data_IF_151265098657
#
_entry.id   IF_151265098657
#
_cell.length_a   1.000
_cell.length_b   1.000
_cell.length_c   1.000
_cell.angle_alpha   90.00
_cell.angle_beta   90.00
_cell.angle_gamma   90.00
#
_symmetry.space_group_name_H-M   'P 1'
#
loop_
_entity.id
_entity.type
_entity.pdbx_description
1 polymer ?
2 non-polymer ?
3 non-polymer ?
4 non-polymer ?
5 non-polymer ?
6 non-polymer ?
7 water ?
#
# COMPACT_ATOMS: atom_id res chain seq x y z
N UNK A 3 -23.92 8.97 6.57
CA UNK A 3 -23.21 8.48 5.34
C UNK A 3 -21.69 8.63 5.50
N UNK A 4 -20.98 7.54 5.80
CA UNK A 4 -19.58 7.70 6.23
C UNK A 4 -18.63 7.85 5.05
N UNK A 5 -17.48 8.42 5.29
CA UNK A 5 -16.51 8.69 4.26
C UNK A 5 -15.23 7.95 4.57
N UNK A 6 -14.69 7.28 3.56
CA UNK A 6 -13.38 6.65 3.63
C UNK A 6 -12.33 7.48 2.86
N UNK A 7 -11.16 7.68 3.47
CA UNK A 7 -10.07 8.44 2.86
C UNK A 7 -8.80 7.62 3.02
N UNK A 8 -7.93 7.64 2.00
CA UNK A 8 -6.64 6.97 2.12
C UNK A 8 -5.60 7.71 1.34
N UNK A 9 -4.34 7.61 1.77
CA UNK A 9 -3.30 8.08 0.88
C UNK A 9 -3.15 7.16 -0.35
N UNK A 10 -2.51 7.72 -1.37
CA UNK A 10 -2.42 7.07 -2.68
C UNK A 10 -1.54 5.80 -2.69
N UNK A 11 -0.86 5.51 -1.59
CA UNK A 11 -0.18 4.20 -1.44
C UNK A 11 -1.17 3.03 -1.44
N UNK A 12 -2.47 3.31 -1.32
CA UNK A 12 -3.49 2.26 -1.41
C UNK A 12 -3.73 1.76 -2.84
N UNK A 13 -3.16 2.47 -3.82
CA UNK A 13 -3.20 2.10 -5.26
C UNK A 13 -4.57 2.28 -5.95
N UNK A 14 -5.61 2.67 -5.21
CA UNK A 14 -6.97 2.75 -5.78
C UNK A 14 -7.50 4.16 -5.69
N UNK A 15 -8.46 4.43 -6.56
CA UNK A 15 -9.10 5.76 -6.66
C UNK A 15 -10.59 5.73 -6.35
N UNK A 16 -11.20 4.54 -6.34
CA UNK A 16 -12.60 4.36 -6.05
C UNK A 16 -12.84 3.07 -5.27
N UNK A 17 -13.97 3.02 -4.57
CA UNK A 17 -14.44 1.86 -3.87
C UNK A 17 -15.92 1.81 -4.24
N UNK A 18 -16.29 0.93 -5.17
CA UNK A 18 -17.62 1.00 -5.73
C UNK A 18 -18.61 0.79 -4.61
N UNK A 19 -19.59 1.68 -4.51
CA UNK A 19 -20.62 1.65 -3.47
C UNK A 19 -20.33 2.49 -2.23
N UNK A 20 -19.12 3.05 -2.14
CA UNK A 20 -18.70 3.83 -0.99
C UNK A 20 -18.34 5.25 -1.40
N UNK A 21 -18.33 6.14 -0.41
CA UNK A 21 -17.75 7.45 -0.58
C UNK A 21 -16.28 7.30 -0.23
N UNK A 22 -15.39 7.55 -1.19
CA UNK A 22 -13.96 7.31 -1.00
C UNK A 22 -13.16 8.34 -1.76
N UNK A 23 -12.10 8.82 -1.12
CA UNK A 23 -11.15 9.72 -1.74
C UNK A 23 -9.71 9.35 -1.43
N UNK A 24 -8.90 9.22 -2.49
CA UNK A 24 -7.46 9.02 -2.36
C UNK A 24 -6.73 10.37 -2.32
N UNK A 25 -5.72 10.47 -1.48
CA UNK A 25 -4.94 11.68 -1.31
C UNK A 25 -3.51 11.43 -1.80
N UNK A 26 -3.11 12.12 -2.87
CA UNK A 26 -1.84 11.82 -3.54
C UNK A 26 -0.60 12.17 -2.77
N UNK A 27 0.35 11.24 -2.77
CA UNK A 27 1.74 11.53 -2.45
C UNK A 27 2.42 12.02 -3.73
N UNK A 28 3.65 12.52 -3.60
CA UNK A 28 4.39 13.09 -4.71
C UNK A 28 5.77 12.49 -4.76
N UNK A 29 6.21 12.11 -5.97
CA UNK A 29 7.53 11.59 -6.23
C UNK A 29 8.24 12.70 -6.99
N UNK A 30 9.47 13.00 -6.65
CA UNK A 30 10.17 14.07 -7.36
C UNK A 30 11.65 13.79 -7.63
N UNK A 31 12.14 14.38 -8.71
CA UNK A 31 13.58 14.49 -9.00
C UNK A 31 13.92 15.98 -8.85
N UNK A 32 15.15 16.37 -9.17
CA UNK A 32 15.52 17.79 -9.20
C UNK A 32 14.75 18.53 -10.31
N UNK A 33 14.37 17.80 -11.37
CA UNK A 33 13.70 18.38 -12.55
C UNK A 33 12.17 18.30 -12.68
N UNK A 34 11.51 17.40 -11.96
CA UNK A 34 10.08 17.16 -12.22
C UNK A 34 9.39 16.59 -10.97
N UNK A 35 8.14 16.99 -10.76
CA UNK A 35 7.28 16.44 -9.70
C UNK A 35 6.22 15.55 -10.33
N UNK A 36 6.08 14.34 -9.80
CA UNK A 36 5.07 13.43 -10.27
C UNK A 36 4.07 13.27 -9.13
N UNK A 37 2.85 13.72 -9.36
CA UNK A 37 1.80 13.64 -8.36
C UNK A 37 1.02 12.33 -8.59
N UNK A 38 0.88 11.52 -7.56
CA UNK A 38 0.26 10.20 -7.66
C UNK A 38 -1.27 10.34 -7.67
N UNK A 39 -1.80 10.88 -8.76
CA UNK A 39 -3.22 11.15 -8.86
C UNK A 39 -3.75 10.52 -10.15
N UNK A 40 -4.95 10.91 -10.56
CA UNK A 40 -5.52 10.43 -11.83
C UNK A 40 -4.78 10.79 -13.11
N UNK A 41 -3.91 11.78 -13.06
CA UNK A 41 -3.21 12.26 -14.25
C UNK A 41 -1.89 11.54 -14.50
N UNK A 42 -1.40 10.76 -13.53
CA UNK A 42 -0.05 10.22 -13.62
C UNK A 42 0.16 9.12 -14.68
N UNK A 43 1.16 9.33 -15.53
CA UNK A 43 1.61 8.33 -16.49
C UNK A 43 2.77 7.56 -15.84
N UNK A 44 2.43 6.45 -15.23
CA UNK A 44 3.40 5.71 -14.41
C UNK A 44 4.48 5.10 -15.28
N UNK A 45 4.10 4.58 -16.44
CA UNK A 45 5.04 3.98 -17.38
C UNK A 45 6.13 4.98 -17.78
N UNK A 46 5.70 6.20 -18.09
CA UNK A 46 6.62 7.29 -18.38
C UNK A 46 7.54 7.62 -17.19
N UNK A 47 6.96 7.69 -15.99
CA UNK A 47 7.75 8.00 -14.81
C UNK A 47 8.83 6.96 -14.59
N UNK A 48 8.46 5.68 -14.70
CA UNK A 48 9.43 4.60 -14.51
C UNK A 48 10.55 4.67 -15.56
N UNK A 49 10.20 5.01 -16.80
CA UNK A 49 11.19 5.16 -17.86
C UNK A 49 12.14 6.32 -17.52
N UNK A 50 11.61 7.41 -16.99
CA UNK A 50 12.43 8.56 -16.62
C UNK A 50 13.39 8.17 -15.50
N UNK A 51 12.86 7.51 -14.47
CA UNK A 51 13.66 7.13 -13.33
C UNK A 51 14.75 6.11 -13.66
N UNK A 52 14.46 5.14 -14.52
CA UNK A 52 15.45 4.11 -14.86
C UNK A 52 16.69 4.67 -15.55
N UNK A 53 16.57 5.83 -16.19
CA UNK A 53 17.72 6.49 -16.82
C UNK A 53 18.10 7.82 -16.15
N UNK A 54 17.48 8.12 -15.01
CA UNK A 54 17.81 9.33 -14.26
C UNK A 54 18.95 9.01 -13.32
N UNK A 55 20.01 9.81 -13.37
CA UNK A 55 21.22 9.51 -12.61
C UNK A 55 21.22 10.05 -11.17
N UNK A 56 20.44 11.08 -10.91
CA UNK A 56 20.45 11.73 -9.61
C UNK A 56 19.49 11.13 -8.59
N UNK A 57 19.36 11.81 -7.46
CA UNK A 57 18.50 11.33 -6.40
C UNK A 57 17.05 11.60 -6.74
N UNK A 58 16.16 10.79 -6.18
CA UNK A 58 14.73 11.03 -6.27
C UNK A 58 14.15 10.83 -4.89
N UNK A 59 12.98 11.42 -4.67
CA UNK A 59 12.40 11.62 -3.36
C UNK A 59 10.91 11.41 -3.39
N UNK A 60 10.31 11.15 -2.23
CA UNK A 60 8.88 11.17 -2.08
C UNK A 60 8.48 12.12 -0.96
N UNK A 61 7.24 12.59 -1.02
CA UNK A 61 6.71 13.49 0.01
C UNK A 61 5.29 13.08 0.37
N UNK A 62 4.96 13.23 1.65
CA UNK A 62 3.58 12.94 2.10
C UNK A 62 2.65 14.09 1.67
N UNK A 63 1.32 13.90 1.78
CA UNK A 63 0.43 14.98 1.36
C UNK A 63 0.44 16.18 2.31
N UNK A 64 0.15 17.36 1.77
CA UNK A 64 -0.02 18.55 2.59
C UNK A 64 -1.29 18.51 3.41
N UNK A 65 -1.29 19.26 4.51
CA UNK A 65 -2.50 19.36 5.33
C UNK A 65 -3.69 19.82 4.50
N UNK A 66 -3.46 20.74 3.55
CA UNK A 66 -4.54 21.24 2.68
C UNK A 66 -5.19 20.14 1.83
N UNK A 67 -4.37 19.22 1.31
CA UNK A 67 -4.88 18.09 0.52
C UNK A 67 -5.74 17.15 1.34
N UNK A 68 -5.32 16.88 2.58
CA UNK A 68 -6.15 16.08 3.48
C UNK A 68 -7.47 16.77 3.74
N UNK A 69 -7.44 18.06 4.06
CA UNK A 69 -8.67 18.79 4.37
C UNK A 69 -9.64 18.77 3.22
N UNK A 70 -9.13 18.95 2.01
CA UNK A 70 -9.95 18.88 0.80
C UNK A 70 -10.61 17.50 0.73
N UNK A 71 -9.87 16.45 1.04
CA UNK A 71 -10.38 15.09 0.93
C UNK A 71 -11.43 14.76 1.98
N UNK A 72 -11.33 15.39 3.15
CA UNK A 72 -12.29 15.14 4.21
C UNK A 72 -13.64 15.74 3.83
N UNK A 73 -13.60 16.81 3.04
CA UNK A 73 -14.80 17.49 2.61
C UNK A 73 -15.50 18.12 3.79
N UNK A 74 -16.75 17.75 4.00
CA UNK A 74 -17.48 18.25 5.15
C UNK A 74 -18.27 17.14 5.85
N UNK A 75 -17.79 15.91 5.73
CA UNK A 75 -18.51 14.81 6.34
C UNK A 75 -18.21 14.70 7.84
N UNK A 76 -19.16 14.14 8.57
CA UNK A 76 -19.04 14.06 9.99
C UNK A 76 -18.54 12.72 10.54
N UNK A 77 -18.42 11.71 9.71
CA UNK A 77 -17.84 10.44 10.12
C UNK A 77 -16.84 9.99 9.06
N UNK A 78 -15.56 9.97 9.42
CA UNK A 78 -14.49 9.72 8.49
C UNK A 78 -13.50 8.71 9.06
N UNK A 79 -13.13 7.74 8.22
CA UNK A 79 -12.01 6.86 8.49
C UNK A 79 -10.94 7.19 7.48
N UNK A 80 -9.71 7.35 7.98
CA UNK A 80 -8.55 7.67 7.14
C UNK A 80 -7.55 6.54 7.28
N UNK A 81 -7.15 5.92 6.16
CA UNK A 81 -6.15 4.85 6.22
C UNK A 81 -4.84 5.38 5.65
N UNK A 82 -3.75 5.21 6.40
CA UNK A 82 -2.46 5.70 5.95
C UNK A 82 -1.43 4.58 5.82
N UNK A 83 -0.44 4.82 4.98
CA UNK A 83 0.77 4.00 4.89
C UNK A 83 1.46 4.03 6.27
N UNK A 84 2.18 2.96 6.57
CA UNK A 84 2.86 2.79 7.84
C UNK A 84 3.58 4.03 8.38
N UNK A 85 3.26 4.34 9.63
CA UNK A 85 3.95 5.39 10.35
C UNK A 85 5.41 5.01 10.59
N UNK A 86 5.72 3.73 10.42
CA UNK A 86 7.08 3.24 10.59
C UNK A 86 8.01 3.61 9.47
N UNK A 87 7.48 4.02 8.31
CA UNK A 87 8.32 4.38 7.17
C UNK A 87 8.03 5.70 6.49
N UNK A 88 7.05 6.44 7.00
CA UNK A 88 6.58 7.63 6.34
C UNK A 88 5.99 8.60 7.33
N UNK A 89 6.12 9.89 7.03
CA UNK A 89 5.41 10.96 7.73
C UNK A 89 3.93 11.13 7.38
N UNK A 90 3.38 10.23 6.58
CA UNK A 90 1.99 10.35 6.15
C UNK A 90 0.99 10.31 7.28
N UNK A 91 1.15 9.35 8.19
CA UNK A 91 0.29 9.26 9.37
C UNK A 91 0.29 10.58 10.17
N UNK A 92 1.46 11.14 10.45
CA UNK A 92 1.53 12.40 11.15
C UNK A 92 0.80 13.53 10.40
N UNK A 93 0.95 13.58 9.07
CA UNK A 93 0.30 14.63 8.28
C UNK A 93 -1.22 14.50 8.39
N UNK A 94 -1.70 13.25 8.39
CA UNK A 94 -3.14 12.99 8.52
C UNK A 94 -3.65 13.37 9.93
N UNK A 95 -2.86 13.07 10.95
CA UNK A 95 -3.20 13.48 12.33
C UNK A 95 -3.22 15.01 12.47
N UNK A 96 -2.28 15.68 11.82
CA UNK A 96 -2.26 17.14 11.84
C UNK A 96 -3.51 17.73 11.16
N UNK A 97 -3.88 17.13 10.03
CA UNK A 97 -5.08 17.57 9.33
C UNK A 97 -6.36 17.27 10.14
N UNK A 98 -6.41 16.14 10.81
CA UNK A 98 -7.53 15.78 11.69
C UNK A 98 -7.71 16.84 12.77
N UNK A 99 -6.58 17.29 13.31
CA UNK A 99 -6.57 18.30 14.38
C UNK A 99 -7.27 19.57 13.93
N UNK A 100 -6.90 20.06 12.75
CA UNK A 100 -7.52 21.23 12.18
C UNK A 100 -9.00 20.96 11.87
N UNK A 101 -9.28 19.80 11.31
CA UNK A 101 -10.68 19.47 10.91
C UNK A 101 -11.63 19.46 12.12
N UNK A 102 -11.18 18.87 13.22
CA UNK A 102 -11.99 18.84 14.44
C UNK A 102 -12.17 20.23 15.05
N UNK A 103 -11.29 21.17 14.75
CA UNK A 103 -11.49 22.55 15.20
C UNK A 103 -12.43 23.32 14.28
N UNK A 104 -12.79 22.69 13.15
CA UNK A 104 -13.68 23.29 12.14
C UNK A 104 -15.04 22.59 12.00
N UNK A 105 -15.19 21.41 12.58
CA UNK A 105 -16.42 20.59 12.43
C UNK A 105 -16.79 20.00 13.76
N UNK A 106 -17.71 20.66 14.46
CA UNK A 106 -17.97 20.35 15.85
C UNK A 106 -18.62 18.98 16.08
N UNK A 107 -19.30 18.43 15.08
CA UNK A 107 -19.91 17.14 15.30
C UNK A 107 -19.06 16.00 14.70
N UNK A 108 -17.88 16.31 14.18
CA UNK A 108 -17.15 15.32 13.40
C UNK A 108 -16.48 14.28 14.28
N UNK A 109 -16.42 13.06 13.77
CA UNK A 109 -15.58 11.99 14.29
C UNK A 109 -14.66 11.54 13.18
N UNK A 110 -13.36 11.51 13.47
CA UNK A 110 -12.36 11.13 12.50
C UNK A 110 -11.40 10.17 13.13
N UNK A 111 -11.22 9.01 12.51
CA UNK A 111 -10.27 8.02 13.01
C UNK A 111 -9.21 7.87 11.96
N UNK A 112 -7.96 8.13 12.34
CA UNK A 112 -6.83 7.89 11.45
C UNK A 112 -6.25 6.52 11.82
N UNK A 113 -6.17 5.65 10.81
CA UNK A 113 -5.67 4.27 10.95
C UNK A 113 -4.29 4.18 10.33
N UNK A 114 -3.29 3.97 11.18
CA UNK A 114 -1.96 3.60 10.73
C UNK A 114 -2.08 2.15 10.29
N UNK A 115 -1.97 1.90 9.00
CA UNK A 115 -2.12 0.53 8.48
C UNK A 115 -0.99 -0.38 8.88
N UNK A 116 0.15 0.20 9.32
CA UNK A 116 1.36 -0.57 9.61
C UNK A 116 1.84 -1.31 8.34
N UNK A 117 1.42 -0.83 7.18
CA UNK A 117 1.74 -1.47 5.94
C UNK A 117 1.56 -0.51 4.75
N UNK A 118 1.16 -1.06 3.60
CA UNK A 118 1.03 -0.30 2.37
C UNK A 118 0.18 -1.10 1.39
N UNK A 119 -0.19 -0.44 0.29
CA UNK A 119 -0.75 -1.10 -0.87
C UNK A 119 -1.90 -2.03 -0.57
N UNK A 120 -1.75 -3.31 -0.94
CA UNK A 120 -2.90 -4.19 -0.82
C UNK A 120 -3.41 -4.41 0.59
N UNK A 121 -2.56 -4.23 1.60
CA UNK A 121 -3.04 -4.33 2.98
C UNK A 121 -3.94 -3.14 3.33
N UNK A 122 -3.57 -1.95 2.86
CA UNK A 122 -4.44 -0.75 2.99
C UNK A 122 -5.75 -1.02 2.25
N UNK A 123 -5.68 -1.61 1.06
CA UNK A 123 -6.91 -1.97 0.34
C UNK A 123 -7.81 -2.90 1.14
N UNK A 124 -7.24 -3.96 1.72
CA UNK A 124 -8.00 -4.90 2.54
C UNK A 124 -8.68 -4.19 3.73
N UNK A 125 -7.95 -3.31 4.38
CA UNK A 125 -8.53 -2.51 5.48
C UNK A 125 -9.73 -1.70 4.98
N UNK A 126 -9.55 -0.98 3.87
CA UNK A 126 -10.60 -0.15 3.29
C UNK A 126 -11.84 -0.98 2.95
N UNK A 127 -11.60 -2.16 2.38
CA UNK A 127 -12.71 -3.03 2.04
C UNK A 127 -13.46 -3.57 3.27
N UNK A 128 -12.75 -3.78 4.36
CA UNK A 128 -13.40 -4.24 5.58
C UNK A 128 -14.21 -3.12 6.23
N UNK A 129 -13.70 -1.89 6.16
CA UNK A 129 -14.43 -0.72 6.63
C UNK A 129 -15.73 -0.62 5.83
N UNK A 130 -15.61 -0.79 4.51
CA UNK A 130 -16.78 -0.74 3.66
C UNK A 130 -17.80 -1.81 4.03
N UNK A 131 -17.33 -3.04 4.18
CA UNK A 131 -18.21 -4.15 4.58
C UNK A 131 -18.96 -3.86 5.91
N UNK A 132 -18.25 -3.35 6.90
CA UNK A 132 -18.90 -3.05 8.18
C UNK A 132 -19.90 -1.92 8.08
N UNK A 133 -19.57 -0.90 7.31
CA UNK A 133 -20.51 0.17 7.03
C UNK A 133 -21.77 -0.37 6.35
N UNK A 134 -21.60 -1.26 5.38
CA UNK A 134 -22.74 -1.84 4.67
C UNK A 134 -23.57 -2.77 5.56
N UNK A 135 -22.93 -3.37 6.55
CA UNK A 135 -23.62 -4.19 7.55
C UNK A 135 -24.41 -3.34 8.56
N UNK A 136 -24.26 -2.03 8.53
CA UNK A 136 -24.99 -1.11 9.41
C UNK A 136 -24.32 -0.85 10.74
N UNK A 137 -23.03 -1.15 10.85
CA UNK A 137 -22.32 -0.95 12.09
C UNK A 137 -22.13 0.55 12.33
N UNK A 138 -22.16 0.96 13.60
CA UNK A 138 -21.95 2.35 13.94
C UNK A 138 -20.46 2.69 13.97
N UNK A 139 -20.16 3.98 13.85
CA UNK A 139 -18.78 4.48 13.82
C UNK A 139 -17.92 3.89 14.95
N UNK A 140 -18.46 3.95 16.17
CA UNK A 140 -17.70 3.49 17.33
C UNK A 140 -17.45 1.97 17.28
N UNK A 141 -18.40 1.21 16.75
CA UNK A 141 -18.21 -0.24 16.59
C UNK A 141 -17.10 -0.53 15.59
N UNK A 142 -17.11 0.20 14.48
CA UNK A 142 -16.17 -0.01 13.41
C UNK A 142 -14.77 0.41 13.88
N UNK A 143 -14.71 1.54 14.57
CA UNK A 143 -13.45 2.10 15.04
C UNK A 143 -12.73 1.09 15.97
N UNK A 144 -13.48 0.41 16.83
CA UNK A 144 -12.90 -0.65 17.70
C UNK A 144 -12.49 -1.89 16.93
N UNK A 145 -13.37 -2.31 16.04
CA UNK A 145 -13.25 -3.64 15.44
C UNK A 145 -12.19 -3.74 14.36
N UNK A 146 -11.92 -2.63 13.67
CA UNK A 146 -11.01 -2.65 12.54
C UNK A 146 -9.59 -3.04 12.99
N UNK A 147 -9.18 -2.56 14.17
CA UNK A 147 -7.84 -2.91 14.70
C UNK A 147 -7.70 -4.39 15.02
N UNK A 148 -8.77 -5.01 15.48
CA UNK A 148 -8.76 -6.45 15.71
C UNK A 148 -8.64 -7.23 14.40
N UNK A 149 -9.42 -6.79 13.40
CA UNK A 149 -9.40 -7.37 12.05
C UNK A 149 -8.00 -7.31 11.42
N UNK A 150 -7.32 -6.18 11.61
CA UNK A 150 -5.97 -5.98 11.07
C UNK A 150 -4.93 -6.98 11.58
N UNK A 151 -5.12 -7.45 12.79
CA UNK A 151 -4.22 -8.44 13.36
C UNK A 151 -4.24 -9.74 12.56
N UNK A 152 -5.33 -10.00 11.84
CA UNK A 152 -5.51 -11.19 11.02
C UNK A 152 -5.31 -10.88 9.54
N UNK A 153 -4.34 -10.00 9.26
CA UNK A 153 -3.95 -9.70 7.88
C UNK A 153 -2.41 -9.67 7.79
N UNK A 154 -1.86 -9.97 6.62
CA UNK A 154 -0.44 -9.98 6.38
C UNK A 154 -0.12 -9.42 5.02
N UNK A 155 1.13 -9.02 4.84
CA UNK A 155 1.62 -8.56 3.55
C UNK A 155 2.94 -9.24 3.22
N UNK A 156 3.08 -9.65 1.98
CA UNK A 156 4.35 -10.14 1.45
C UNK A 156 4.65 -9.44 0.15
N UNK A 157 5.93 -9.30 -0.18
CA UNK A 157 6.31 -8.69 -1.42
C UNK A 157 7.48 -9.43 -2.04
N UNK A 158 7.64 -9.27 -3.34
CA UNK A 158 8.84 -9.71 -4.04
C UNK A 158 9.31 -8.58 -4.96
N UNK A 159 10.50 -8.08 -4.70
CA UNK A 159 11.04 -6.91 -5.38
C UNK A 159 12.29 -7.26 -6.18
N UNK A 160 12.34 -6.83 -7.43
CA UNK A 160 13.47 -7.10 -8.31
C UNK A 160 14.56 -6.05 -8.16
N UNK A 161 14.19 -4.91 -7.61
CA UNK A 161 15.15 -3.84 -7.30
C UNK A 161 14.67 -3.09 -6.07
N UNK A 162 15.61 -2.74 -5.19
CA UNK A 162 15.32 -1.98 -3.98
C UNK A 162 16.13 -0.69 -3.94
N UNK A 163 16.50 -0.18 -5.12
CA UNK A 163 17.34 1.00 -5.20
C UNK A 163 16.64 2.24 -4.61
N UNK A 164 15.37 2.42 -4.96
CA UNK A 164 14.62 3.59 -4.46
C UNK A 164 14.35 3.54 -2.95
N UNK A 165 14.00 2.36 -2.44
CA UNK A 165 13.93 2.17 -0.99
C UNK A 165 15.26 2.50 -0.32
N UNK A 166 16.35 1.96 -0.87
CA UNK A 166 17.66 2.12 -0.28
C UNK A 166 18.15 3.56 -0.32
N UNK A 167 17.96 4.25 -1.46
CA UNK A 167 18.48 5.62 -1.54
C UNK A 167 17.68 6.56 -0.64
N UNK A 168 16.46 6.17 -0.28
CA UNK A 168 15.65 6.93 0.65
C UNK A 168 15.71 6.47 2.11
N UNK A 169 16.65 5.59 2.41
CA UNK A 169 16.89 5.11 3.77
C UNK A 169 15.82 4.19 4.31
N UNK A 170 15.06 3.53 3.43
CA UNK A 170 13.95 2.69 3.90
C UNK A 170 14.24 1.19 3.93
N UNK A 171 15.41 0.79 3.45
CA UNK A 171 15.87 -0.58 3.60
C UNK A 171 17.39 -0.51 3.71
N UNK A 172 17.99 -1.46 4.41
CA UNK A 172 19.45 -1.51 4.54
C UNK A 172 20.11 -1.78 3.20
N UNK A 173 21.33 -1.26 3.03
CA UNK A 173 22.12 -1.54 1.85
C UNK A 173 22.38 -3.04 1.65
N UNK A 174 22.65 -3.78 2.73
CA UNK A 174 22.94 -5.19 2.59
C UNK A 174 21.75 -5.92 1.99
N UNK A 175 20.55 -5.57 2.45
CA UNK A 175 19.32 -6.17 1.95
C UNK A 175 19.09 -5.81 0.48
N UNK A 176 19.28 -4.54 0.14
CA UNK A 176 19.08 -4.09 -1.24
C UNK A 176 20.09 -4.69 -2.20
N UNK A 177 21.31 -4.95 -1.73
CA UNK A 177 22.37 -5.45 -2.62
C UNK A 177 22.05 -6.79 -3.26
N UNK A 178 21.26 -7.61 -2.59
CA UNK A 178 20.88 -8.91 -3.15
C UNK A 178 20.21 -8.78 -4.51
N UNK A 179 19.35 -7.77 -4.62
CA UNK A 179 18.51 -7.59 -5.80
C UNK A 179 19.30 -6.91 -6.89
N UNK A 180 20.55 -6.51 -6.63
CA UNK A 180 21.39 -5.94 -7.66
C UNK A 180 21.83 -6.98 -8.68
N UNK A 181 21.79 -8.27 -8.30
CA UNK A 181 22.15 -9.37 -9.19
C UNK A 181 20.97 -9.65 -10.13
N UNK A 182 21.25 -9.74 -11.43
CA UNK A 182 20.18 -9.92 -12.43
C UNK A 182 19.48 -11.26 -12.24
N UNK A 183 18.15 -11.21 -12.10
CA UNK A 183 17.33 -12.41 -11.87
C UNK A 183 17.07 -12.76 -10.41
N UNK A 184 17.62 -11.98 -9.48
CA UNK A 184 17.37 -12.17 -8.07
C UNK A 184 16.36 -11.15 -7.57
N UNK A 185 15.33 -11.64 -6.89
CA UNK A 185 14.38 -10.81 -6.15
C UNK A 185 14.54 -10.99 -4.66
N UNK A 186 14.13 -9.98 -3.90
CA UNK A 186 14.07 -10.06 -2.44
C UNK A 186 12.63 -10.17 -2.03
N UNK A 187 12.38 -11.16 -1.16
CA UNK A 187 11.06 -11.38 -0.61
C UNK A 187 10.98 -10.71 0.77
N UNK A 188 9.94 -9.94 1.00
CA UNK A 188 9.75 -9.24 2.26
C UNK A 188 8.37 -9.44 2.85
N UNK A 189 8.24 -9.01 4.10
CA UNK A 189 6.94 -8.90 4.75
C UNK A 189 6.87 -7.59 5.51
N UNK A 190 5.64 -7.13 5.79
CA UNK A 190 5.45 -6.01 6.70
C UNK A 190 5.68 -6.52 8.12
N UNK A 191 6.62 -5.89 8.84
CA UNK A 191 6.96 -6.32 10.20
C UNK A 191 5.91 -5.84 11.20
N UNK A 192 6.02 -6.35 12.42
CA UNK A 192 5.17 -5.91 13.52
C UNK A 192 5.40 -4.42 13.85
N UNK A 193 6.52 -3.85 13.41
CA UNK A 193 6.80 -2.42 13.59
C UNK A 193 6.44 -1.57 12.39
N UNK A 194 5.78 -2.17 11.39
CA UNK A 194 5.44 -1.45 10.20
C UNK A 194 6.64 -1.07 9.35
N UNK A 195 7.63 -1.95 9.30
CA UNK A 195 8.78 -1.76 8.45
C UNK A 195 8.94 -2.96 7.51
N UNK A 196 9.81 -2.82 6.53
CA UNK A 196 10.02 -3.86 5.54
C UNK A 196 11.02 -4.84 6.12
N UNK A 197 10.58 -6.07 6.32
CA UNK A 197 11.41 -7.11 6.89
C UNK A 197 11.76 -8.08 5.77
N UNK A 198 13.04 -8.20 5.42
CA UNK A 198 13.43 -9.10 4.33
C UNK A 198 13.41 -10.56 4.84
N UNK A 199 12.75 -11.42 4.08
CA UNK A 199 12.58 -12.83 4.44
C UNK A 199 13.66 -13.65 3.74
N UNK A 200 14.01 -13.27 2.53
CA UNK A 200 15.01 -13.97 1.77
C UNK A 200 15.07 -13.58 0.33
N UNK A 201 15.94 -14.23 -0.43
CA UNK A 201 16.11 -13.92 -1.84
C UNK A 201 15.49 -15.03 -2.64
N UNK A 202 15.29 -14.77 -3.92
CA UNK A 202 14.64 -15.73 -4.74
C UNK A 202 15.07 -15.63 -6.19
N UNK A 203 15.48 -16.74 -6.80
CA UNK A 203 15.77 -16.76 -8.23
C UNK A 203 14.63 -17.35 -9.08
N UNK A 204 13.79 -16.47 -9.60
CA UNK A 204 12.79 -16.81 -10.59
C UNK A 204 11.40 -17.00 -10.03
N UNK A 205 10.43 -16.94 -10.93
CA UNK A 205 9.02 -17.01 -10.58
C UNK A 205 8.62 -18.31 -9.88
N UNK A 206 9.06 -19.46 -10.39
CA UNK A 206 8.61 -20.71 -9.81
C UNK A 206 9.08 -20.85 -8.35
N UNK A 207 10.32 -20.45 -8.10
CA UNK A 207 10.85 -20.50 -6.74
C UNK A 207 10.11 -19.56 -5.79
N UNK A 208 9.74 -18.39 -6.29
CA UNK A 208 8.89 -17.46 -5.53
C UNK A 208 7.55 -18.09 -5.17
N UNK A 209 6.90 -18.77 -6.12
CA UNK A 209 5.60 -19.37 -5.84
C UNK A 209 5.70 -20.37 -4.68
N UNK A 210 6.76 -21.17 -4.67
CA UNK A 210 6.96 -22.17 -3.61
C UNK A 210 7.23 -21.51 -2.25
N UNK A 211 8.07 -20.49 -2.26
CA UNK A 211 8.35 -19.77 -1.02
C UNK A 211 7.10 -19.08 -0.46
N UNK A 212 6.30 -18.47 -1.33
CA UNK A 212 5.09 -17.80 -0.91
C UNK A 212 4.09 -18.77 -0.32
N UNK A 213 3.99 -19.96 -0.93
CA UNK A 213 3.08 -20.97 -0.39
C UNK A 213 3.49 -21.37 1.02
N UNK A 214 4.80 -21.53 1.24
CA UNK A 214 5.30 -21.88 2.58
C UNK A 214 5.03 -20.72 3.59
N UNK A 215 5.25 -19.49 3.15
CA UNK A 215 5.01 -18.31 4.00
C UNK A 215 3.52 -18.16 4.36
N UNK A 216 2.65 -18.34 3.36
CA UNK A 216 1.22 -18.26 3.58
C UNK A 216 0.75 -19.34 4.55
N UNK A 217 1.22 -20.58 4.37
CA UNK A 217 0.91 -21.68 5.28
C UNK A 217 1.28 -21.32 6.73
N UNK A 218 2.51 -20.86 6.92
CA UNK A 218 2.98 -20.50 8.25
C UNK A 218 2.22 -19.31 8.83
N UNK A 219 1.79 -18.39 7.97
CA UNK A 219 1.04 -17.20 8.39
C UNK A 219 -0.40 -17.52 8.81
N UNK A 220 -0.89 -18.71 8.52
CA UNK A 220 -2.27 -19.07 8.86
C UNK A 220 -3.27 -18.70 7.78
N UNK A 221 -2.80 -18.58 6.54
CA UNK A 221 -3.69 -18.34 5.41
C UNK A 221 -4.53 -19.59 5.16
N UNK A 222 -5.84 -19.39 5.04
CA UNK A 222 -6.79 -20.47 4.81
C UNK A 222 -7.83 -20.17 3.71
N UNK A 223 -7.40 -19.44 2.69
CA UNK A 223 -8.26 -19.21 1.54
C UNK A 223 -9.14 -17.97 1.57
N UNK A 224 -8.90 -17.05 2.49
CA UNK A 224 -9.64 -15.80 2.59
C UNK A 224 -9.23 -14.76 1.56
N UNK A 225 -9.69 -13.53 1.77
CA UNK A 225 -9.48 -12.47 0.82
C UNK A 225 -8.00 -12.28 0.51
N UNK A 226 -7.70 -12.08 -0.77
CA UNK A 226 -6.34 -11.97 -1.31
C UNK A 226 -6.31 -10.81 -2.30
N UNK A 227 -5.35 -9.91 -2.13
CA UNK A 227 -5.22 -8.74 -3.01
C UNK A 227 -3.77 -8.67 -3.44
N UNK A 228 -3.55 -8.58 -4.75
CA UNK A 228 -2.19 -8.54 -5.30
C UNK A 228 -2.05 -7.35 -6.25
N UNK A 229 -1.11 -6.46 -5.98
CA UNK A 229 -0.76 -5.41 -6.93
C UNK A 229 0.61 -5.68 -7.53
N UNK A 230 0.82 -5.17 -8.73
CA UNK A 230 2.03 -5.37 -9.48
C UNK A 230 2.44 -4.10 -10.18
N UNK A 231 3.74 -3.99 -10.42
CA UNK A 231 4.34 -2.90 -11.16
C UNK A 231 4.82 -3.48 -12.48
N UNK A 232 3.96 -3.38 -13.48
CA UNK A 232 4.23 -3.90 -14.84
C UNK A 232 4.66 -5.36 -14.77
N UNK A 233 3.98 -6.13 -13.95
CA UNK A 233 4.20 -7.56 -13.89
C UNK A 233 2.90 -8.31 -13.67
N UNK A 234 1.95 -8.09 -14.58
CA UNK A 234 0.68 -8.79 -14.51
C UNK A 234 0.88 -10.31 -14.62
N UNK A 235 1.91 -10.72 -15.37
CA UNK A 235 2.17 -12.14 -15.60
C UNK A 235 2.45 -12.86 -14.30
N UNK A 236 3.32 -12.29 -13.47
CA UNK A 236 3.68 -12.89 -12.18
C UNK A 236 2.51 -12.82 -11.21
N UNK A 237 1.80 -11.68 -11.18
CA UNK A 237 0.68 -11.54 -10.28
C UNK A 237 -0.39 -12.60 -10.59
N UNK A 238 -0.65 -12.84 -11.88
CA UNK A 238 -1.61 -13.87 -12.29
C UNK A 238 -1.14 -15.27 -11.92
N UNK A 239 0.16 -15.56 -12.04
CA UNK A 239 0.69 -16.87 -11.61
C UNK A 239 0.48 -17.11 -10.11
N UNK A 240 0.74 -16.07 -9.32
CA UNK A 240 0.56 -16.14 -7.87
C UNK A 240 -0.92 -16.39 -7.56
N UNK A 241 -1.80 -15.62 -8.20
CA UNK A 241 -3.23 -15.78 -7.98
C UNK A 241 -3.67 -17.20 -8.30
N UNK A 242 -3.18 -17.75 -9.41
CA UNK A 242 -3.54 -19.13 -9.81
C UNK A 242 -3.05 -20.15 -8.77
N UNK A 243 -1.82 -19.97 -8.30
CA UNK A 243 -1.25 -20.86 -7.31
C UNK A 243 -2.10 -20.87 -6.04
N UNK A 244 -2.50 -19.68 -5.58
CA UNK A 244 -3.23 -19.56 -4.34
C UNK A 244 -4.65 -20.14 -4.47
N UNK A 245 -5.30 -19.92 -5.60
CA UNK A 245 -6.61 -20.52 -5.85
C UNK A 245 -6.55 -22.02 -5.80
N UNK A 246 -5.53 -22.58 -6.43
CA UNK A 246 -5.37 -24.03 -6.48
C UNK A 246 -5.05 -24.64 -5.12
N UNK A 247 -4.15 -24.00 -4.37
CA UNK A 247 -3.66 -24.55 -3.10
C UNK A 247 -4.63 -24.34 -1.95
N UNK A 248 -5.35 -23.23 -1.96
CA UNK A 248 -6.20 -22.87 -0.81
C UNK A 248 -7.69 -22.76 -1.11
N UNK A 249 -8.08 -22.81 -2.38
CA UNK A 249 -9.50 -22.73 -2.74
C UNK A 249 -10.07 -21.33 -2.69
N UNK A 250 -9.18 -20.33 -2.67
CA UNK A 250 -9.58 -18.92 -2.60
C UNK A 250 -10.51 -18.56 -3.76
N UNK A 251 -11.58 -17.84 -3.46
CA UNK A 251 -12.47 -17.28 -4.49
C UNK A 251 -12.44 -15.75 -4.50
N UNK A 252 -12.03 -15.12 -3.39
CA UNK A 252 -12.04 -13.65 -3.32
C UNK A 252 -10.63 -13.09 -3.58
N UNK A 253 -10.30 -12.94 -4.86
CA UNK A 253 -8.98 -12.53 -5.31
C UNK A 253 -9.14 -11.38 -6.26
N UNK A 254 -8.25 -10.40 -6.14
CA UNK A 254 -8.17 -9.32 -7.12
C UNK A 254 -6.69 -9.04 -7.41
N UNK A 255 -6.35 -9.00 -8.69
CA UNK A 255 -5.02 -8.62 -9.18
C UNK A 255 -5.17 -7.28 -9.90
N UNK A 256 -4.32 -6.31 -9.56
CA UNK A 256 -4.48 -4.99 -10.12
C UNK A 256 -3.16 -4.23 -10.13
N UNK A 257 -3.14 -3.11 -10.84
CA UNK A 257 -1.91 -2.33 -11.00
C UNK A 257 -1.63 -1.47 -9.75
N UNK A 258 -0.35 -1.40 -9.41
CA UNK A 258 0.13 -0.45 -8.40
C UNK A 258 -0.04 0.99 -8.87
N UNK A 259 -0.21 1.90 -7.91
CA UNK A 259 -0.24 3.32 -8.17
C UNK A 259 1.18 3.85 -8.21
N UNK A 260 1.30 5.18 -8.28
CA UNK A 260 2.58 5.85 -8.44
C UNK A 260 3.57 5.60 -7.31
N UNK A 261 3.12 5.77 -6.07
CA UNK A 261 3.98 5.63 -4.90
C UNK A 261 4.49 4.21 -4.78
N UNK A 262 3.58 3.24 -4.84
CA UNK A 262 4.00 1.85 -4.78
C UNK A 262 4.86 1.45 -5.98
N UNK A 263 4.61 2.02 -7.15
CA UNK A 263 5.44 1.73 -8.34
C UNK A 263 6.86 2.27 -8.15
N UNK A 264 6.98 3.43 -7.51
CA UNK A 264 8.29 4.02 -7.23
C UNK A 264 9.12 3.12 -6.30
N UNK A 265 8.53 2.68 -5.20
CA UNK A 265 9.26 1.95 -4.17
C UNK A 265 9.36 0.44 -4.42
N UNK A 266 8.35 -0.16 -5.04
CA UNK A 266 8.43 -1.59 -5.41
C UNK A 266 9.23 -1.85 -6.67
N UNK A 267 9.25 -0.84 -7.55
CA UNK A 267 10.00 -0.82 -8.82
C UNK A 267 9.47 -1.78 -9.87
N UNK A 268 9.90 -1.58 -11.10
CA UNK A 268 9.46 -2.39 -12.21
C UNK A 268 9.69 -3.86 -11.87
N UNK A 269 8.65 -4.66 -12.11
CA UNK A 269 8.69 -6.10 -11.88
C UNK A 269 8.12 -6.49 -10.53
N UNK A 270 7.96 -5.53 -9.64
CA UNK A 270 7.61 -5.82 -8.27
C UNK A 270 6.17 -6.29 -8.08
N UNK A 271 6.01 -7.12 -7.05
CA UNK A 271 4.71 -7.65 -6.61
C UNK A 271 4.52 -7.33 -5.13
N UNK A 272 3.30 -6.97 -4.74
CA UNK A 272 2.94 -6.91 -3.32
C UNK A 272 1.61 -7.61 -3.14
N UNK A 273 1.50 -8.44 -2.12
CA UNK A 273 0.26 -9.10 -1.83
C UNK A 273 -0.14 -9.00 -0.38
N UNK A 274 -1.44 -8.96 -0.16
CA UNK A 274 -1.96 -8.98 1.18
C UNK A 274 -3.10 -9.98 1.30
N UNK A 275 -3.24 -10.56 2.49
CA UNK A 275 -4.29 -11.55 2.73
C UNK A 275 -4.84 -11.49 4.13
N UNK A 276 -6.07 -11.97 4.27
CA UNK A 276 -6.65 -12.33 5.55
C UNK A 276 -6.13 -13.69 5.99
N UNK A 277 -5.83 -13.82 7.28
CA UNK A 277 -5.41 -15.08 7.87
C UNK A 277 -6.43 -15.53 8.91
N UNK A 278 -6.28 -16.75 9.43
CA UNK A 278 -7.11 -17.19 10.57
C UNK A 278 -6.75 -16.39 11.87
X LIG B 1 5.66 -2.04 5.71
X LIG B 1 5.42 -2.20 4.29
X LIG B 1 6.37 -3.21 3.64
X LIG B 1 6.05 -3.37 2.21
X LIG B 1 7.00 -2.70 1.31
X LIG B 1 6.64 -2.98 -0.14
X LIG B 1 7.46 -2.31 -1.14
X LIG B 1 7.27 -0.89 -1.34
X LIG B 1 5.86 -0.33 -1.17
X LIG B 1 5.83 1.08 -0.72
X LIG B 1 6.38 1.31 0.59
X LIG B 1 6.71 2.81 0.75
X LIG B 1 7.36 3.10 2.00
X LIG B 1 7.85 4.49 2.06
X LIG B 1 6.85 5.63 1.73
X LIG B 1 7.42 7.01 1.99
X LIG B 1 6.49 8.11 1.54
X LIG B 1 7.02 9.53 1.95
X LIG B 1 6.62 9.74 3.35
X LIG C 1 4.44 -9.58 11.01
X LIG C 1 5.31 -10.72 11.20
X LIG C 1 3.56 -9.42 12.25
X LIG C 1 2.25 -8.91 11.93
X LIG D 1 12.92 3.48 8.22
X LIG D 1 13.00 2.12 7.74
X LIG D 1 14.20 1.38 8.39
X LIG D 1 15.31 1.17 7.47
X LIG D 1 16.43 0.54 8.12
X LIG D 1 17.76 0.83 7.40
X LIG D 1 17.91 2.20 6.99
X LIG D 1 19.11 2.81 7.53
X LIG D 1 19.10 4.32 7.31
X LIG D 1 18.25 5.03 8.28
X LIG D 1 17.75 6.29 7.77
X LIG D 1 16.59 6.83 8.60
X LIG D 1 15.39 6.87 7.82
X LIG E 1 17.27 -8.22 -9.21
X LIG F 1 21.97 -16.89 -7.84
X LIG F 1 22.20 -15.77 -8.39
X LIG F 1 20.93 -17.57 -8.09
X LIG F 1 22.98 -17.41 -6.86
#
# INVERSE_FOLDING_TARGET
>A
SNAMRLVADSACDIKELRGMVFKAVPLTISTDNEEFCDDGQLDIHRMLDILEKHKGRSYTACPGIDAWLEAFGDDDEIFVVTITAGMSGTYNSAMAARAVYLEEHPQAKVRVIDSKSTGPQMRIILEQLQQMIEEGKKFEEIDGAIDAYMQKTRLFCSLKSLHNLAQNGRVSKVVASAAEVLGISVIGTASSHGTLEAIGKCRGDKKLLVKLQALLDDAGYEGGKLRICHVENEALADKIADMIKQAYGTTDVCVYKAGGLCSYYAERGGIILSCETK
>B hetero
1 P6G O1 C2 C3 O4 C5 C6 O7 C8 C9 O10 C11 C12 O13 C14 C15 O16 C17 C18 O19
>C hetero
1 EDO C1 O1 C2 O2
>D hetero
1 PG4 O1 C1 C2 O2 C3 C4 O3 C5 C6 O4 C7 C8 O5
>E hetero
1 NA NA
>F hetero
1 ACY C O OXT CH3
#
